data_IF_763685051049
#
_entry.id   IF_763685051049
#
_cell.length_a   1.000
_cell.length_b   1.000
_cell.length_c   1.000
_cell.angle_alpha   90.00
_cell.angle_beta   90.00
_cell.angle_gamma   90.00
#
_symmetry.space_group_name_H-M   'P 1'
#
loop_
_entity.id
_entity.type
_entity.pdbx_description
1 polymer ?
#
# COMPACT_ATOMS: atom_id res chain seq x y z
N UNK A 1 0.34 -12.71 -14.07
CA UNK A 1 -0.91 -12.38 -13.87
C UNK A 1 -1.59 -13.50 -14.53
N UNK A 2 -2.10 -14.13 -13.55
CA UNK A 2 -2.88 -15.74 -14.31
C UNK A 2 -4.11 -15.36 -14.62
N UNK A 3 -4.81 -15.91 -15.96
CA UNK A 3 -5.52 -16.19 -16.76
C UNK A 3 -7.29 -15.92 -15.92
N UNK A 4 -7.29 -16.42 -15.04
CA UNK A 4 -8.48 -16.41 -13.91
C UNK A 4 -8.37 -15.22 -13.05
N UNK A 5 -7.44 -14.09 -12.88
CA UNK A 5 -7.55 -13.32 -11.98
C UNK A 5 -8.64 -12.32 -12.43
N UNK A 6 -9.52 -11.86 -11.35
CA UNK A 6 -10.52 -10.76 -11.19
C UNK A 6 -9.94 -9.83 -11.84
N UNK A 7 -10.88 -8.77 -12.91
CA UNK A 7 -10.51 -7.14 -12.77
C UNK A 7 -9.87 -6.46 -11.83
N UNK A 8 -8.31 -5.89 -12.23
CA UNK A 8 -7.88 -4.86 -11.21
C UNK A 8 -8.67 -3.70 -11.30
N UNK A 9 -8.29 -2.60 -10.29
CA UNK A 9 -9.37 -1.78 -9.94
C UNK A 9 -8.58 -1.22 -11.39
N UNK A 10 -7.20 -0.93 -11.57
CA UNK A 10 -6.57 -0.32 -13.40
C UNK A 10 -7.60 -0.63 -14.38
N UNK A 11 -7.84 -2.03 -14.77
CA UNK A 11 -8.38 -2.61 -15.81
C UNK A 11 -10.30 -2.39 -15.32
N UNK A 12 -10.81 -2.47 -14.58
CA UNK A 12 -11.96 -1.81 -14.20
C UNK A 12 -12.05 -0.44 -14.02
N UNK A 13 -11.22 0.53 -14.11
CA UNK A 13 -11.28 1.97 -14.30
C UNK A 13 -10.87 2.28 -15.81
N UNK A 14 -10.54 1.50 -16.44
CA UNK A 14 -9.92 1.33 -17.98
C UNK A 14 -11.48 1.04 -18.70
N UNK A 15 -11.95 -0.03 -18.44
CA UNK A 15 -13.38 -0.55 -18.77
C UNK A 15 -14.04 0.24 -18.92
N UNK A 16 -14.78 1.54 -17.38
CA UNK A 16 -15.53 1.69 -17.29
C UNK A 16 -15.41 3.63 -17.66
N UNK A 17 -13.99 4.21 -18.01
CA UNK A 17 -13.90 5.51 -18.57
C UNK A 17 -13.27 4.84 -19.86
N UNK A 18 -12.97 4.19 -20.35
CA UNK A 18 -12.17 4.17 -21.93
C UNK A 18 -11.03 4.95 -22.13
N UNK A 19 -10.27 4.80 -21.24
CA UNK A 19 -9.11 5.79 -20.97
C UNK A 19 -7.68 4.78 -21.37
N UNK A 20 -6.62 5.50 -21.19
CA UNK A 20 -5.53 5.13 -21.20
C UNK A 20 -4.76 4.03 -19.94
N UNK A 21 -3.74 3.35 -19.81
CA UNK A 21 -3.52 2.99 -18.50
C UNK A 21 -2.93 4.36 -18.13
N UNK A 22 -2.06 5.02 -18.44
CA UNK A 22 -1.97 5.71 -18.08
C UNK A 22 -2.27 6.88 -17.00
N UNK A 23 -3.57 7.03 -17.72
CA UNK A 23 -4.70 8.22 -17.32
C UNK A 23 -5.22 7.51 -15.81
N UNK A 24 -5.65 5.92 -15.88
CA UNK A 24 -6.05 5.33 -15.01
C UNK A 24 -5.25 5.10 -13.76
N UNK A 25 -3.79 5.08 -13.76
CA UNK A 25 -2.93 4.91 -12.59
C UNK A 25 -2.85 6.44 -11.96
N UNK A 26 -3.03 7.59 -13.09
CA UNK A 26 -2.98 8.50 -12.19
C UNK A 26 -4.36 9.14 -11.48
N UNK A 27 -4.76 8.28 -12.07
CA UNK A 27 -6.43 8.76 -11.54
C UNK A 27 -6.18 7.87 -10.07
N UNK A 28 -5.67 6.80 -9.99
CA UNK A 28 -6.04 5.40 -8.52
C UNK A 28 -4.65 5.92 -7.66
N UNK A 29 -3.34 6.71 -8.42
CA UNK A 29 -2.52 6.79 -7.45
C UNK A 29 -3.04 8.16 -6.77
N UNK A 30 -3.54 9.46 -7.29
CA UNK A 30 -4.35 10.32 -6.98
C UNK A 30 -5.13 9.95 -5.55
N UNK A 31 -6.41 8.88 -5.73
CA UNK A 31 -6.88 8.41 -4.48
C UNK A 31 -6.34 7.77 -3.39
N UNK A 32 -4.80 7.32 -3.84
CA UNK A 32 -4.17 6.55 -2.64
C UNK A 32 -3.42 8.19 -1.77
N UNK A 33 -2.96 8.87 -2.47
CA UNK A 33 -2.86 9.75 -1.81
C UNK A 33 -3.81 10.56 -1.31
N UNK A 34 -4.87 10.67 -1.29
CA UNK A 34 -5.92 11.49 -0.46
C UNK A 34 -6.43 10.32 0.52
N UNK A 35 -6.51 9.06 0.68
CA UNK A 35 -6.31 8.60 1.32
C UNK A 35 -5.39 8.22 2.54
N UNK A 36 -4.32 8.87 1.74
CA UNK A 36 -3.02 8.79 2.96
C UNK A 36 -3.47 10.26 3.96
N UNK A 37 -3.83 11.37 3.05
CA UNK A 37 -4.19 12.67 3.81
C UNK A 37 -5.52 12.49 4.43
N UNK A 38 -6.41 11.33 4.19
CA UNK A 38 -7.27 11.39 5.35
C UNK A 38 -6.91 10.01 6.52
N UNK A 39 -5.90 9.58 6.43
CA UNK A 39 -5.36 8.90 7.33
C UNK A 39 -4.85 9.79 8.44
N UNK A 40 -4.05 10.28 7.66
CA UNK A 40 -3.09 11.45 8.74
C UNK A 40 -3.78 12.40 9.45
N UNK A 41 -5.47 12.71 9.01
CA UNK A 41 -6.32 13.98 9.66
C UNK A 41 -6.60 13.49 10.53
N UNK A 42 -7.26 11.68 10.42
CA UNK A 42 -7.55 11.03 11.37
C UNK A 42 -7.31 10.83 12.86
N UNK A 43 -5.82 11.09 12.85
CA UNK A 43 -4.98 11.16 14.19
C UNK A 43 -5.00 12.19 14.69
N UNK A 44 -5.58 13.79 14.40
CA UNK A 44 -5.74 14.45 14.92
C UNK A 44 -7.66 14.45 15.55
N UNK A 45 -8.45 14.56 14.07
CA UNK A 45 -9.71 14.41 14.72
C UNK A 45 -10.25 13.33 15.63
N UNK A 46 -9.42 11.93 15.41
CA UNK A 46 -10.39 11.17 16.79
C UNK A 46 -9.17 10.62 17.89
N UNK A 47 -8.44 11.73 18.32
CA UNK A 47 -7.47 11.69 19.51
C UNK A 47 -8.02 10.23 20.28
N UNK A 48 -9.18 10.24 21.01
CA UNK A 48 -9.76 9.71 22.16
C UNK A 48 -9.19 7.83 21.39
N UNK A 49 -9.53 8.01 19.98
CA UNK A 49 -8.98 6.26 19.68
C UNK A 49 -8.03 6.18 19.08
N UNK A 50 -6.77 7.31 19.36
CA UNK A 50 -5.28 7.23 18.72
C UNK A 50 -4.76 6.12 18.75
N UNK A 51 -4.78 5.20 19.71
CA UNK A 51 -4.26 3.77 19.62
C UNK A 51 -4.76 2.90 18.53
N UNK A 52 -6.32 3.08 18.44
CA UNK A 52 -6.91 1.90 17.15
C UNK A 52 -5.90 2.83 15.50
N UNK A 53 -6.39 4.26 15.93
CA UNK A 53 -6.32 5.01 14.28
C UNK A 53 -4.34 4.76 13.79
N UNK A 54 -3.50 4.84 15.24
CA UNK A 54 -2.83 4.20 14.93
C UNK A 54 -1.96 2.83 14.56
N UNK A 55 -3.13 1.76 14.92
CA UNK A 55 -3.12 0.27 14.28
C UNK A 55 -3.83 0.19 12.88
N UNK A 56 -4.66 1.12 12.54
CA UNK A 56 -4.75 0.58 11.09
C UNK A 56 -4.02 1.39 9.86
N UNK A 57 -3.63 2.85 10.99
CA UNK A 57 -2.00 3.79 9.78
C UNK A 57 -1.07 2.94 9.44
N UNK A 58 -0.78 2.16 10.96
CA UNK A 58 0.67 1.42 10.49
C UNK A 58 0.38 0.04 9.68
N UNK A 59 -0.61 -0.48 9.50
CA UNK A 59 -1.25 -1.33 8.29
C UNK A 59 -1.09 -0.87 7.29
N UNK A 60 -1.63 0.31 6.92
CA UNK A 60 -1.30 1.15 5.51
C UNK A 60 -0.47 1.27 5.47
N UNK A 61 0.58 1.72 6.20
CA UNK A 61 2.51 2.21 5.87
C UNK A 61 3.02 0.55 6.04
N UNK A 62 2.18 -0.24 6.08
CA UNK A 62 3.29 -1.87 5.51
C UNK A 62 3.04 -2.18 4.52
N UNK A 63 1.73 -1.51 3.59
CA UNK A 63 1.58 -1.32 2.23
C UNK A 63 2.55 -1.20 1.12
N UNK A 64 2.90 -0.10 1.43
CA UNK A 64 4.28 0.70 0.96
C UNK A 64 5.87 -0.10 1.05
N UNK A 65 5.98 -0.50 2.10
CA UNK A 65 6.57 -1.70 2.07
C UNK A 65 6.37 -3.32 1.36
N UNK A 66 5.34 -3.58 1.10
CA UNK A 66 4.96 -4.75 0.79
C UNK A 66 4.83 -4.72 -1.31
N UNK A 67 3.90 -3.51 -1.35
CA UNK A 67 3.93 -3.09 -2.60
C UNK A 67 4.68 -2.24 -3.21
N UNK A 68 6.03 -1.98 -2.36
CA UNK A 68 6.87 -0.49 -3.71
C UNK A 68 7.48 -0.88 -4.82
N UNK A 69 7.42 0.66 -5.85
CA UNK A 69 7.80 0.03 -7.09
C UNK A 69 7.00 -0.74 -7.87
N UNK A 70 5.56 -1.05 -7.62
CA UNK A 70 5.02 -1.83 -8.40
C UNK A 70 5.11 -3.48 -8.50
N UNK A 71 6.05 -3.86 -6.97
CA UNK A 71 6.80 -5.05 -6.87
C UNK A 71 5.48 -5.91 -5.86
N UNK A 72 5.36 -6.96 -6.48
CA UNK A 72 4.57 -7.76 -5.05
C UNK A 72 5.64 -8.01 -4.18
N UNK A 73 5.99 -7.60 -3.42
CA UNK A 73 6.98 -8.65 -2.30
C UNK A 73 6.11 -9.23 -1.03
N UNK A 74 4.70 -9.16 -1.15
CA UNK A 74 4.32 -10.31 -0.12
C UNK A 74 4.13 -11.59 -0.43
N UNK A 75 3.61 -12.10 -2.01
CA UNK A 75 4.14 -13.33 -2.36
C UNK A 75 5.06 -13.54 -2.86
N UNK A 76 5.80 -12.64 -3.43
CA UNK A 76 6.95 -13.03 -3.70
C UNK A 76 8.27 -12.29 -3.05
N UNK A 77 8.51 -12.71 -1.89
CA UNK A 77 9.12 -12.71 -0.56
C UNK A 77 10.64 -12.56 -0.20
N UNK A 78 11.03 -13.58 -1.40
CA UNK A 78 12.13 -13.45 -1.80
C UNK A 78 13.10 -11.69 -1.92
N UNK A 79 12.39 -10.86 -2.34
CA UNK A 79 13.28 -9.69 -2.39
C UNK A 79 12.82 -8.88 -1.22
N UNK A 80 12.40 -9.31 0.00
CA UNK A 80 12.51 -8.80 1.36
C UNK A 80 12.97 -9.38 2.17
N UNK A 81 13.97 -10.59 1.97
CA UNK A 81 14.50 -11.72 2.80
C UNK A 81 15.38 -10.39 3.98
N UNK A 82 16.06 -9.61 3.16
CA UNK A 82 17.62 -8.93 3.87
C UNK A 82 16.53 -7.84 4.87
N UNK A 83 15.61 -7.61 5.11
CA UNK A 83 14.74 -6.57 5.35
C UNK A 83 14.41 -7.16 6.75
N UNK A 84 13.76 -8.17 6.38
CA UNK A 84 13.06 -9.14 7.66
C UNK A 84 14.43 -9.72 8.71
N UNK A 85 15.18 -9.63 8.00
CA UNK A 85 16.84 -10.33 8.61
C UNK A 85 17.28 -9.02 9.63
N UNK A 86 17.56 -7.84 9.09
CA UNK A 86 17.42 -6.13 9.87
C UNK A 86 16.26 -5.78 11.00
N UNK A 87 14.98 -6.53 10.94
CA UNK A 87 14.52 -5.48 11.45
C UNK A 87 14.01 -6.76 12.63
N UNK A 88 14.30 -8.39 12.31
CA UNK A 88 13.50 -9.08 13.33
C UNK A 88 14.67 -10.17 14.01
N UNK A 89 16.10 -10.21 13.17
CA UNK A 89 16.84 -11.15 13.24
C UNK A 89 18.42 -10.45 13.60
N UNK A 90 18.46 -10.20 13.04
CA UNK A 90 19.80 -9.20 13.19
C UNK A 90 20.17 -7.51 14.11
N UNK A 91 20.71 -8.01 14.98
CA UNK A 91 20.79 -7.03 16.17
C UNK A 91 21.18 -5.95 15.36
N UNK A 92 20.69 -4.22 15.94
CA UNK A 92 21.63 -3.29 16.04
C UNK A 92 22.61 -3.41 16.47
N UNK A 93 23.92 -3.38 16.17
CA UNK A 93 25.02 -3.19 16.86
C UNK A 93 25.65 -2.22 17.65
N UNK A 94 26.03 -2.56 19.06
CA UNK A 94 26.26 -1.36 20.39
C UNK A 94 27.51 -0.89 20.13
#
# INVERSE_FOLDING_TARGET
>A
KNKLDVASSIESYINQHHCTDEVAMDVLDNLVEDAWKTTNQARFDRGALLPLVNRVANLTKSMTLLFRNKVDRYTFSHGNKDRIRQQFIDPIPL
#
